data_IF_830643944013
#
_entry.id   IF_830643944013
#
_cell.length_a   1.000
_cell.length_b   1.000
_cell.length_c   1.000
_cell.angle_alpha   90.00
_cell.angle_beta   90.00
_cell.angle_gamma   90.00
#
_symmetry.space_group_name_H-M   'P 1'
#
loop_
_entity.id
_entity.type
_entity.pdbx_description
1 polymer ?
#
# COMPACT_ATOMS: atom_id res chain seq x y z
N UNK A 1 16.46 13.26 -3.00
CA UNK A 1 16.02 15.00 -3.04
C UNK A 1 13.96 14.35 -2.77
N UNK A 2 13.66 13.71 -1.79
CA UNK A 2 12.00 13.04 -1.69
C UNK A 2 11.45 14.19 -0.87
N UNK A 3 12.20 15.38 -0.19
CA UNK A 3 11.48 15.94 0.71
C UNK A 3 10.25 17.11 0.32
N UNK A 4 10.66 17.62 -1.03
CA UNK A 4 9.86 18.56 -1.64
C UNK A 4 8.86 18.09 -2.44
N UNK A 5 8.59 16.98 -3.30
CA UNK A 5 7.56 16.53 -3.93
C UNK A 5 6.46 15.95 -2.97
N UNK A 6 6.46 15.54 -1.96
CA UNK A 6 5.64 14.98 -0.64
C UNK A 6 4.68 16.32 -0.41
N UNK A 7 5.14 16.92 0.01
CA UNK A 7 4.76 18.57 0.71
C UNK A 7 3.32 19.12 -0.21
N UNK A 8 3.18 18.67 -1.60
CA UNK A 8 2.06 18.61 -2.58
C UNK A 8 1.18 18.05 -3.09
N UNK A 9 1.84 16.91 -2.78
CA UNK A 9 0.93 15.72 -3.35
C UNK A 9 -0.24 15.45 -2.62
N UNK A 10 -1.42 15.43 -2.72
CA UNK A 10 -2.71 15.34 -2.26
C UNK A 10 -2.83 14.19 -1.05
N UNK A 11 -3.10 14.42 -0.10
CA UNK A 11 -3.00 13.25 1.25
C UNK A 11 -3.34 11.82 1.14
N UNK A 12 -4.58 11.79 0.15
CA UNK A 12 -5.03 10.56 -0.74
C UNK A 12 -4.31 9.87 -1.31
N UNK A 13 -3.36 10.55 -2.53
CA UNK A 13 -2.50 10.01 -3.17
C UNK A 13 -1.17 9.61 -2.29
N UNK A 14 -0.67 10.23 -1.32
CA UNK A 14 0.16 9.57 -0.66
C UNK A 14 0.02 8.63 0.11
N UNK A 15 -1.16 8.30 0.27
CA UNK A 15 -1.26 7.18 0.79
C UNK A 15 -1.67 5.99 0.15
N UNK A 16 -1.96 6.07 -1.02
CA UNK A 16 -2.09 5.04 -2.18
C UNK A 16 -0.81 4.54 -2.38
N UNK A 17 0.06 5.42 -2.40
CA UNK A 17 1.89 4.87 -2.13
C UNK A 17 2.24 4.46 -1.79
N UNK A 18 1.86 4.61 -0.52
CA UNK A 18 2.12 4.08 0.92
C UNK A 18 1.53 2.01 0.57
N UNK A 19 0.39 2.44 0.12
CA UNK A 19 -0.20 1.16 0.41
C UNK A 19 0.30 0.16 -0.52
N UNK A 20 0.55 0.70 -1.94
CA UNK A 20 1.06 -0.23 -2.73
C UNK A 20 2.57 -0.25 -2.30
N UNK A 21 3.78 0.50 -1.73
CA UNK A 21 5.31 0.28 -1.27
C UNK A 21 4.70 -1.32 0.06
N UNK A 22 3.38 -1.00 0.70
CA UNK A 22 4.05 -2.27 1.90
C UNK A 22 3.32 -3.51 1.32
N UNK A 23 2.28 -3.38 0.34
CA UNK A 23 1.89 -4.74 -0.69
C UNK A 23 2.88 -5.06 -1.22
N UNK A 24 3.73 -4.03 -1.92
CA UNK A 24 4.94 -4.94 -2.54
C UNK A 24 5.58 -6.21 -1.54
N UNK A 25 6.09 -5.49 -0.22
CA UNK A 25 7.06 -6.15 0.50
C UNK A 25 6.63 -7.21 1.32
N UNK A 26 5.08 -7.24 1.06
CA UNK A 26 4.79 -8.18 1.79
C UNK A 26 4.57 -9.06 0.74
N UNK A 27 4.35 -9.11 -0.35
CA UNK A 27 4.49 -10.23 -2.10
C UNK A 27 6.11 -10.77 -1.59
N UNK A 28 7.15 -9.65 -1.74
CA UNK A 28 8.80 -9.93 -1.22
C UNK A 28 8.52 -11.10 -0.45
N UNK A 29 8.10 -10.50 0.99
CA UNK A 29 8.33 -11.80 1.81
C UNK A 29 7.36 -12.97 1.82
N UNK A 30 6.34 -13.02 1.41
CA UNK A 30 5.82 -14.16 0.89
C UNK A 30 6.91 -15.25 -0.23
N UNK A 31 7.20 -14.58 -0.92
CA UNK A 31 8.00 -14.74 -2.11
C UNK A 31 9.31 -15.77 -1.43
N UNK A 32 10.05 -14.97 -0.58
CA UNK A 32 11.34 -15.25 0.01
C UNK A 32 11.32 -16.64 1.36
N UNK A 33 9.56 -16.90 1.50
CA UNK A 33 9.88 -17.59 2.53
C UNK A 33 8.87 -19.28 1.74
N UNK A 34 8.42 -19.41 0.84
CA UNK A 34 7.92 -20.33 0.26
C UNK A 34 6.63 -20.92 0.82
N UNK A 35 6.15 -19.56 1.72
CA UNK A 35 5.04 -19.67 2.59
C UNK A 35 4.61 -18.61 2.90
N UNK A 36 3.71 -18.55 2.47
CA UNK A 36 3.27 -16.82 2.72
C UNK A 36 2.52 -17.23 4.93
N UNK A 37 3.03 -16.32 5.64
CA UNK A 37 2.56 -15.76 7.25
C UNK A 37 1.41 -15.92 6.75
N UNK A 38 0.38 -16.25 7.34
CA UNK A 38 -1.43 -15.81 7.36
C UNK A 38 -1.42 -14.28 7.76
N UNK A 39 -0.36 -13.68 8.95
CA UNK A 39 -0.13 -12.41 9.10
C UNK A 39 0.41 -11.23 7.99
N UNK A 40 0.65 -11.63 6.74
CA UNK A 40 1.18 -11.21 5.44
C UNK A 40 0.37 -11.01 4.58
N UNK A 41 -0.85 -12.34 4.57
CA UNK A 41 -1.53 -12.58 3.35
C UNK A 41 -3.01 -11.11 4.31
N UNK A 42 -2.91 -11.47 5.65
CA UNK A 42 -4.18 -10.51 5.87
C UNK A 42 -3.78 -9.03 5.96
N UNK A 43 -2.11 -9.17 6.11
CA UNK A 43 -1.85 -7.43 5.81
C UNK A 43 -1.99 -6.91 4.87
N UNK A 44 -2.22 -7.82 3.75
CA UNK A 44 -1.97 -8.10 2.03
C UNK A 44 -3.56 -7.37 2.11
N UNK A 45 -4.49 -8.04 2.30
CA UNK A 45 -5.77 -8.17 2.16
C UNK A 45 -6.45 -6.37 2.78
N UNK A 46 -5.99 -6.48 3.77
CA UNK A 46 -6.51 -5.39 4.75
C UNK A 46 -5.69 -3.73 3.51
N UNK A 47 -4.47 -3.99 3.56
CA UNK A 47 -4.31 -2.72 2.22
C UNK A 47 -4.82 -2.53 1.08
N UNK A 48 -5.29 -3.46 0.50
CA UNK A 48 -6.10 -4.01 -0.83
C UNK A 48 -7.25 -3.35 -0.52
N UNK A 49 -7.86 -3.44 0.68
CA UNK A 49 -9.31 -2.54 0.91
C UNK A 49 -9.06 -1.30 1.21
N UNK A 50 -7.63 -1.22 2.07
CA UNK A 50 -7.43 0.48 1.97
C UNK A 50 -7.43 1.47 0.62
N UNK A 51 -6.82 1.00 0.28
CA UNK A 51 -6.15 1.58 -1.75
C UNK A 51 -7.60 1.02 -2.25
N UNK A 52 -8.58 0.38 -1.86
CA UNK A 52 -9.85 0.80 -2.92
C UNK A 52 -10.63 2.07 -2.51
N UNK A 53 -11.05 2.10 -0.69
CA UNK A 53 -11.55 3.08 -0.09
C UNK A 53 -10.37 4.19 -0.50
N UNK A 54 -9.72 4.59 -0.88
CA UNK A 54 -8.54 5.62 -1.19
C UNK A 54 -9.05 5.83 -2.55
N UNK A 55 -9.36 4.82 -3.98
CA UNK A 55 -9.75 5.01 -4.96
C UNK A 55 -10.80 5.98 -4.94
N UNK A 56 -11.57 5.43 -4.23
CA UNK A 56 -13.45 5.68 -4.28
C UNK A 56 -13.15 7.08 -3.38
N UNK A 57 -12.26 7.74 -2.92
CA UNK A 57 -12.23 9.05 -2.26
C UNK A 57 -11.95 10.10 -3.30
N UNK A 58 -11.03 9.67 -4.41
CA UNK A 58 -10.38 10.28 -5.22
C UNK A 58 -11.24 10.33 -6.51
N UNK A 59 -12.52 9.79 -6.94
CA UNK A 59 -13.14 9.72 -7.76
C UNK A 59 -14.28 11.08 -7.65
N UNK A 60 -14.78 11.78 -8.51
CA UNK A 60 -15.63 12.74 -8.60
C UNK A 60 -17.14 12.70 -8.14
#
# INVERSE_FOLDING_TARGET
MIGTDLKQAHPLRVAMLAADEVLQHLREYADATDRPAWEAVQAADLLDSVADLLAKAVQP
#
